data_IF_846554182032
#
_entry.id   IF_846554182032
#
_cell.length_a   1.000
_cell.length_b   1.000
_cell.length_c   1.000
_cell.angle_alpha   90.00
_cell.angle_beta   90.00
_cell.angle_gamma   90.00
#
_symmetry.space_group_name_H-M   'P 1'
#
loop_
_entity.id
_entity.type
_entity.pdbx_description
1 polymer ?
#
# COMPACT_ATOMS: atom_id res chain seq x y z
N UNK A 1 -13.00 -4.35 -12.66
CA UNK A 1 -12.35 -5.73 -12.60
C UNK A 1 -14.17 -6.14 -12.23
N UNK A 2 -14.10 -7.44 -12.74
CA UNK A 2 -15.69 -8.32 -12.36
C UNK A 2 -15.61 -9.63 -11.81
N UNK A 3 -16.29 -9.57 -11.03
CA UNK A 3 -16.48 -10.78 -10.47
C UNK A 3 -17.85 -11.66 -11.20
N UNK A 4 -17.41 -12.45 -11.84
CA UNK A 4 -18.19 -13.61 -12.99
C UNK A 4 -18.11 -14.75 -12.58
N UNK A 5 -18.97 -16.08 -11.97
CA UNK A 5 -19.54 -16.96 -11.67
C UNK A 5 -18.77 -18.14 -10.63
N UNK A 6 -19.20 -17.78 -9.94
CA UNK A 6 -18.89 -18.95 -8.73
C UNK A 6 -20.30 -20.34 -9.20
N UNK A 7 -19.82 -21.63 -9.42
CA UNK A 7 -20.59 -23.07 -9.22
C UNK A 7 -21.42 -22.89 -7.99
N UNK A 8 -20.65 -22.47 -7.27
CA UNK A 8 -21.89 -22.32 -5.64
C UNK A 8 -22.97 -21.28 -5.49
N UNK A 9 -22.87 -20.66 -6.36
CA UNK A 9 -23.79 -19.50 -6.32
C UNK A 9 -24.44 -19.33 -8.33
N UNK A 10 -25.18 -20.12 -8.37
CA UNK A 10 -25.79 -20.68 -9.69
C UNK A 10 -26.73 -18.71 -10.37
N UNK A 11 -26.60 -18.11 -9.67
CA UNK A 11 -27.29 -16.67 -9.98
C UNK A 11 -26.16 -16.19 -10.95
N UNK A 12 -25.98 -16.40 -12.19
CA UNK A 12 -25.58 -15.29 -12.95
C UNK A 12 -26.10 -14.11 -13.22
N UNK A 13 -25.78 -13.47 -11.95
CA UNK A 13 -25.77 -11.61 -11.59
C UNK A 13 -24.95 -10.63 -12.83
N UNK A 14 -25.87 -9.89 -13.31
CA UNK A 14 -25.00 -9.32 -14.51
C UNK A 14 -24.00 -8.13 -13.45
N UNK A 15 -22.29 -8.63 -14.36
CA UNK A 15 -21.22 -7.82 -13.31
C UNK A 15 -22.05 -6.16 -13.33
N UNK A 16 -22.53 -5.96 -11.95
CA UNK A 16 -22.42 -4.28 -11.99
C UNK A 16 -21.33 -3.67 -11.71
N UNK A 17 -21.06 -2.18 -12.25
CA UNK A 17 -20.02 -1.35 -11.66
C UNK A 17 -19.66 -1.13 -10.46
N UNK A 18 -18.66 -1.25 -10.07
CA UNK A 18 -18.45 -0.81 -9.15
C UNK A 18 -17.95 0.71 -9.02
N UNK A 19 -17.43 1.16 -9.92
CA UNK A 19 -16.77 2.68 -10.34
C UNK A 19 -17.04 2.82 -11.89
N UNK A 20 -17.49 4.32 -12.21
CA UNK A 20 -17.52 4.51 -13.56
C UNK A 20 -16.44 5.85 -13.65
N UNK A 21 -16.08 6.12 -14.53
CA UNK A 21 -15.20 6.91 -15.16
C UNK A 21 -15.51 8.03 -16.05
N UNK A 22 -16.00 9.48 -15.46
CA UNK A 22 -15.93 10.35 -17.31
C UNK A 22 -14.95 10.87 -17.44
N UNK A 23 -14.66 11.04 -19.11
CA UNK A 23 -13.53 11.64 -19.24
C UNK A 23 -13.39 12.61 -20.12
N UNK A 24 -12.76 13.75 -20.35
CA UNK A 24 -13.06 14.83 -21.11
C UNK A 24 -12.63 14.42 -22.80
N UNK A 25 -12.94 14.99 -23.43
CA UNK A 25 -12.79 14.99 -25.11
C UNK A 25 -11.49 14.86 -25.86
N UNK A 26 -10.88 15.29 -24.76
CA UNK A 26 -8.95 14.46 -24.31
C UNK A 26 -8.43 13.75 -23.91
N UNK A 27 -9.61 12.75 -23.20
CA UNK A 27 -9.28 11.16 -22.79
C UNK A 27 -8.38 11.73 -21.88
N UNK A 28 -8.57 12.79 -20.77
CA UNK A 28 -8.01 12.65 -19.47
C UNK A 28 -9.76 12.36 -18.45
N UNK A 29 -9.39 12.04 -17.38
CA UNK A 29 -9.90 11.86 -16.29
C UNK A 29 -10.74 12.63 -15.81
N UNK A 30 -12.02 12.92 -16.06
CA UNK A 30 -12.88 14.16 -15.59
C UNK A 30 -13.58 14.00 -14.60
N UNK A 31 -13.90 13.02 -14.13
CA UNK A 31 -14.97 12.58 -13.06
C UNK A 31 -14.83 11.07 -12.64
N UNK A 32 -15.28 10.81 -11.09
CA UNK A 32 -15.35 9.55 -10.68
C UNK A 32 -16.30 9.53 -10.33
N UNK A 33 -17.32 8.38 -10.66
CA UNK A 33 -18.62 7.84 -9.63
C UNK A 33 -18.79 6.55 -8.72
N UNK A 34 -19.13 6.09 -7.79
CA UNK A 34 -19.31 5.30 -6.98
C UNK A 34 -20.82 4.67 -7.52
N UNK A 35 -20.50 3.35 -6.95
CA UNK A 35 -21.49 2.20 -7.87
C UNK A 35 -23.07 2.66 -7.65
N UNK A 36 -23.49 4.09 -7.04
CA UNK A 36 -24.49 4.29 -7.08
C UNK A 36 -24.94 5.08 -8.00
N UNK A 37 -23.84 5.46 -8.97
CA UNK A 37 -23.32 6.39 -9.63
C UNK A 37 -23.53 8.25 -9.11
N UNK A 38 -23.51 8.33 -7.95
CA UNK A 38 -23.14 9.39 -7.68
C UNK A 38 -21.80 9.97 -7.75
N UNK A 39 -21.26 11.38 -8.07
CA UNK A 39 -19.94 11.68 -8.52
C UNK A 39 -19.59 11.79 -7.26
N UNK A 40 -18.02 11.55 -6.69
CA UNK A 40 -17.42 11.00 -5.59
C UNK A 40 -16.23 12.23 -6.00
N UNK A 41 -15.55 12.22 -7.14
CA UNK A 41 -14.21 12.94 -7.48
C UNK A 41 -14.64 14.06 -9.32
N UNK A 42 -14.40 14.75 -9.16
CA UNK A 42 -13.92 15.87 -10.33
C UNK A 42 -12.44 16.49 -10.17
N UNK A 43 -11.91 16.64 -11.18
CA UNK A 43 -10.60 17.04 -12.02
C UNK A 43 -10.99 18.08 -13.14
N UNK A 44 -10.14 18.88 -13.41
CA UNK A 44 -10.17 19.90 -14.29
C UNK A 44 -8.42 20.26 -14.97
N UNK A 45 -8.57 20.12 -16.32
CA UNK A 45 -7.34 20.04 -16.61
C UNK A 45 -7.28 21.95 -17.31
N UNK A 46 -5.73 21.93 -17.84
CA UNK A 46 -5.43 22.89 -18.60
C UNK A 46 -5.92 22.71 -20.40
N UNK A 47 -6.18 23.74 -20.19
CA UNK A 47 -7.16 23.89 -21.87
C UNK A 47 -5.67 23.61 -22.93
N UNK A 48 -5.08 24.42 -22.85
CA UNK A 48 -3.65 24.36 -23.20
C UNK A 48 -2.47 23.12 -23.83
N UNK A 49 -2.43 22.35 -22.30
CA UNK A 49 -1.45 21.45 -21.72
C UNK A 49 -2.02 19.97 -21.40
N UNK A 50 -2.29 19.49 -22.10
CA UNK A 50 -3.48 18.16 -21.93
C UNK A 50 -2.33 17.26 -21.63
N UNK A 51 -2.84 16.78 -20.17
CA UNK A 51 -2.40 15.88 -18.72
C UNK A 51 -2.47 17.06 -17.95
N UNK A 52 -2.19 17.92 -18.08
CA UNK A 52 -1.74 18.85 -16.86
C UNK A 52 -3.43 19.21 -16.32
N UNK A 53 -2.92 18.71 -14.77
CA UNK A 53 -4.32 18.90 -13.88
C UNK A 53 -4.20 20.44 -13.06
N UNK A 54 -5.52 21.55 -13.51
CA UNK A 54 -5.36 22.72 -12.69
C UNK A 54 -6.42 23.00 -11.49
N UNK A 55 -7.29 21.70 -10.91
CA UNK A 55 -7.37 21.56 -9.79
C UNK A 55 -8.31 19.95 -10.12
N UNK A 56 -8.31 19.60 -8.47
CA UNK A 56 -9.48 18.55 -8.37
C UNK A 56 -10.45 18.70 -6.98
N UNK A 57 -11.16 18.16 -6.97
CA UNK A 57 -12.26 17.53 -6.27
C UNK A 57 -13.15 16.72 -5.68
N UNK A 58 -12.83 16.03 -3.90
CA UNK A 58 -13.73 15.35 -3.23
C UNK A 58 -15.07 16.00 -3.53
N UNK A 59 -16.47 14.89 -3.64
CA UNK A 59 -17.56 15.65 -3.40
C UNK A 59 -18.08 16.08 -1.66
N UNK A 60 -18.37 17.26 -1.58
CA UNK A 60 -18.63 17.75 -0.28
C UNK A 60 -17.26 18.53 0.18
N UNK A 61 -16.28 18.63 -0.23
CA UNK A 61 -14.69 19.52 0.06
C UNK A 61 -14.88 20.42 -0.64
N UNK A 62 -14.01 21.57 -0.78
CA UNK A 62 -13.62 22.59 -1.34
C UNK A 62 -12.48 22.30 -2.28
N UNK A 63 -12.47 22.98 -3.86
CA UNK A 63 -11.52 22.31 -4.31
C UNK A 63 -10.30 22.54 -4.31
N UNK A 64 -9.03 22.05 -4.65
CA UNK A 64 -7.49 22.60 -4.60
C UNK A 64 -7.09 22.87 -6.08
N UNK A 65 -6.48 23.90 -6.26
CA UNK A 65 -5.84 24.08 -7.31
C UNK A 65 -4.40 24.46 -7.48
N UNK A 66 -4.08 23.94 -8.69
CA UNK A 66 -2.80 24.17 -8.84
C UNK A 66 -2.40 25.59 -9.49
N UNK A 67 -1.08 26.31 -9.78
CA UNK A 67 -0.35 26.92 -10.94
C UNK A 67 1.07 26.24 -11.43
N UNK A 68 1.53 26.50 -12.33
CA UNK A 68 2.39 26.15 -13.10
C UNK A 68 3.59 26.91 -13.48
N UNK A 69 4.85 26.69 -13.61
CA UNK A 69 5.54 27.26 -14.54
C UNK A 69 5.35 26.66 -16.11
N UNK A 70 6.43 27.90 -16.62
CA UNK A 70 6.68 27.46 -18.20
C UNK A 70 7.08 25.93 -18.69
N UNK A 71 7.97 25.43 -17.77
CA UNK A 71 8.58 23.92 -17.42
C UNK A 71 7.51 22.82 -17.28
N UNK A 72 6.32 23.24 -16.51
CA UNK A 72 5.19 22.67 -16.03
C UNK A 72 5.31 21.85 -14.83
N UNK A 73 6.42 22.82 -14.12
CA UNK A 73 6.28 21.99 -12.87
C UNK A 73 5.32 22.92 -11.69
N UNK A 74 4.90 22.44 -11.04
CA UNK A 74 3.93 23.41 -9.89
C UNK A 74 4.71 24.12 -8.83
N UNK A 75 3.61 25.45 -9.10
CA UNK A 75 4.47 26.65 -8.77
C UNK A 75 3.88 27.29 -7.22
N UNK A 76 2.67 27.05 -7.45
CA UNK A 76 1.57 26.97 -6.21
C UNK A 76 0.16 25.62 -6.04
N UNK A 77 -0.01 25.53 -4.98
CA UNK A 77 -1.06 24.67 -4.79
C UNK A 77 -1.77 25.34 -3.49
N UNK A 78 -3.07 25.81 -3.99
CA UNK A 78 -4.14 26.38 -3.48
C UNK A 78 -4.89 25.00 -2.21
N UNK A 79 -4.99 25.24 -1.15
CA UNK A 79 -5.72 23.86 -0.52
C UNK A 79 -6.40 24.76 0.40
N UNK A 80 -7.81 25.27 0.31
CA UNK A 80 -8.87 26.03 1.09
C UNK A 80 -9.38 25.54 2.60
N UNK A 81 -9.23 23.92 2.85
CA UNK A 81 -9.38 23.26 3.75
C UNK A 81 -8.13 23.57 4.74
N UNK A 82 -7.13 23.73 4.64
CA UNK A 82 -5.79 23.48 4.77
C UNK A 82 -4.76 24.58 4.68
N UNK A 83 -3.65 23.77 4.71
CA UNK A 83 -2.27 24.97 4.15
C UNK A 83 -2.02 25.28 2.75
N UNK A 84 -2.11 26.05 2.66
CA UNK A 84 -1.19 26.24 0.59
C UNK A 84 -0.05 26.17 0.35
N UNK A 85 0.68 26.34 -0.55
CA UNK A 85 1.76 25.92 -0.63
C UNK A 85 2.41 26.84 -1.81
N UNK A 86 3.15 27.35 -1.87
CA UNK A 86 4.01 27.75 -2.59
C UNK A 86 5.91 26.84 -3.08
N UNK A 87 6.07 27.23 -4.62
CA UNK A 87 7.15 25.74 -4.62
C UNK A 87 8.70 27.04 -5.57
N UNK A 88 9.37 27.34 -5.03
CA UNK A 88 10.41 28.35 -6.01
C UNK A 88 11.42 27.29 -6.57
N UNK A 89 12.09 26.49 -7.36
CA UNK A 89 12.79 26.09 -8.17
C UNK A 89 13.81 26.71 -8.58
N UNK A 90 15.19 25.77 -8.38
CA UNK A 90 16.36 25.88 -8.33
C UNK A 90 16.96 25.22 -8.98
N UNK A 91 18.41 25.31 -9.27
CA UNK A 91 19.04 24.28 -10.27
C UNK A 91 19.50 22.84 -9.09
N UNK A 92 19.60 23.07 -7.86
CA UNK A 92 19.70 22.34 -6.67
C UNK A 92 19.14 22.19 -5.60
N UNK A 93 17.96 23.43 -5.85
CA UNK A 93 17.34 23.20 -4.90
C UNK A 93 15.66 23.43 -4.71
N UNK A 94 15.14 22.90 -4.16
CA UNK A 94 13.80 23.23 -4.26
C UNK A 94 12.66 23.89 -2.80
N UNK A 95 12.77 25.47 -2.53
CA UNK A 95 11.84 25.88 -1.37
C UNK A 95 10.46 25.73 -1.78
N UNK A 96 9.64 25.48 -0.24
CA UNK A 96 8.29 25.25 -0.39
C UNK A 96 8.10 26.40 0.99
N UNK A 97 7.34 27.12 0.67
CA UNK A 97 6.72 27.54 1.39
C UNK A 97 5.12 28.11 1.81
N UNK A 98 4.53 27.18 3.40
CA UNK A 98 3.27 27.21 3.38
C UNK A 98 2.43 28.51 3.33
N UNK A 99 1.22 28.54 4.04
CA UNK A 99 0.43 29.77 3.73
C UNK A 99 0.33 30.28 5.39
N UNK A 100 1.66 29.75 6.26
CA UNK A 100 1.87 30.46 7.43
C UNK A 100 3.32 30.76 7.54
N UNK A 101 3.65 31.28 6.20
CA UNK A 101 5.17 31.37 5.68
C UNK A 101 6.19 30.16 6.84
N UNK A 102 6.00 29.29 6.87
CA UNK A 102 6.71 28.23 6.92
C UNK A 102 7.71 28.03 5.92
N UNK A 103 8.70 27.64 6.11
CA UNK A 103 9.85 27.08 4.99
C UNK A 103 10.67 26.23 5.17
N UNK A 104 10.03 24.96 3.99
CA UNK A 104 11.16 23.59 3.70
C UNK A 104 12.23 23.89 2.67
N UNK A 105 13.14 23.71 2.80
CA UNK A 105 14.37 23.76 1.34
C UNK A 105 14.57 22.33 1.63
N UNK A 106 14.44 21.89 -0.35
CA UNK A 106 15.21 20.52 -0.52
C UNK A 106 16.55 20.57 -1.16
N UNK A 107 17.69 19.87 -1.04
CA UNK A 107 18.87 20.50 -1.43
C UNK A 107 18.79 19.29 -2.66
N UNK A 108 19.13 19.07 -3.65
CA UNK A 108 19.00 18.03 -4.39
C UNK A 108 20.12 18.09 -5.08
N UNK A 109 20.94 16.68 -5.71
CA UNK A 109 21.94 16.25 -6.48
C UNK A 109 21.45 15.33 -7.70
N UNK A 110 22.09 15.47 -8.74
CA UNK A 110 21.83 14.95 -9.95
C UNK A 110 20.58 15.76 -10.77
N UNK A 111 20.24 15.41 -12.03
CA UNK A 111 19.25 15.92 -13.10
C UNK A 111 18.42 15.07 -13.66
N UNK A 112 17.59 15.80 -14.37
CA UNK A 112 16.53 15.05 -14.59
C UNK A 112 15.50 14.41 -13.43
N UNK A 113 15.34 12.83 -14.28
CA UNK A 113 14.67 12.05 -13.69
C UNK A 113 15.74 11.07 -12.10
N UNK A 114 16.79 11.57 -12.18
CA UNK A 114 18.17 11.18 -11.67
C UNK A 114 18.07 11.80 -10.20
N UNK A 115 17.08 13.40 -10.20
CA UNK A 115 16.85 14.20 -9.63
C UNK A 115 16.88 13.51 -7.99
N UNK A 116 17.86 13.40 -6.63
CA UNK A 116 17.04 13.11 -5.55
C UNK A 116 17.45 14.22 -4.85
N UNK A 117 16.77 14.14 -3.55
CA UNK A 117 16.82 14.98 -2.54
C UNK A 117 17.89 14.87 -1.38
N UNK A 118 19.12 15.25 -1.10
CA UNK A 118 20.42 14.66 -0.57
C UNK A 118 19.97 15.43 1.19
N UNK A 119 19.22 16.52 1.61
CA UNK A 119 19.36 17.16 1.96
C UNK A 119 17.98 17.93 2.45
N UNK A 120 17.53 18.15 3.96
CA UNK A 120 15.85 18.56 4.00
C UNK A 120 16.01 19.65 4.77
N UNK A 121 15.90 20.92 4.80
CA UNK A 121 15.83 21.61 6.20
C UNK A 121 14.56 22.02 6.51
N UNK A 122 13.91 21.37 7.80
CA UNK A 122 12.53 22.12 7.97
C UNK A 122 12.11 23.16 8.62
N UNK A 123 11.13 23.63 8.33
CA UNK A 123 10.24 24.59 8.53
C UNK A 123 11.05 25.22 10.60
N UNK A 124 11.32 24.23 10.99
CA UNK A 124 11.81 24.16 12.63
C UNK A 124 13.63 24.30 12.53
N UNK A 125 14.19 24.64 11.64
CA UNK A 125 15.02 24.69 11.81
C UNK A 125 16.27 23.57 11.17
N UNK A 126 15.27 22.17 11.95
CA UNK A 126 15.89 20.92 11.58
C UNK A 126 16.12 20.35 10.13
N UNK A 127 17.60 19.55 10.53
CA UNK A 127 18.19 19.04 9.43
C UNK A 127 18.18 17.58 8.84
N UNK A 128 17.90 16.76 7.64
CA UNK A 128 17.78 15.88 7.68
C UNK A 128 18.76 15.71 6.45
N UNK A 129 19.53 14.04 6.16
CA UNK A 129 20.48 14.01 4.85
C UNK A 129 20.03 12.96 4.60
N UNK A 130 20.33 12.71 3.63
CA UNK A 130 20.06 10.84 2.57
C UNK A 130 20.98 11.11 1.34
N UNK A 131 21.75 10.03 1.96
CA UNK A 131 22.79 9.44 0.90
C UNK A 131 22.41 8.33 -0.15
N UNK A 132 22.96 8.17 -1.23
CA UNK A 132 22.76 7.54 -2.42
C UNK A 132 23.71 7.14 -2.94
N UNK A 133 23.84 5.61 -3.55
CA UNK A 133 24.76 4.40 -4.23
C UNK A 133 24.54 5.42 -5.86
N UNK A 134 25.47 5.01 -6.74
CA UNK A 134 25.70 4.89 -7.87
C UNK A 134 24.26 4.80 -8.59
N UNK A 135 23.36 4.34 -8.37
CA UNK A 135 22.22 4.03 -9.04
C UNK A 135 21.31 4.25 -8.40
N UNK A 136 21.46 5.28 -7.37
CA UNK A 136 20.20 5.99 -6.83
C UNK A 136 19.32 5.24 -5.73
N UNK A 137 19.83 4.33 -5.40
CA UNK A 137 19.92 3.21 -3.95
C UNK A 137 20.37 4.25 -2.56
N UNK A 138 19.33 4.50 -1.67
CA UNK A 138 19.26 5.28 -0.25
C UNK A 138 20.22 3.74 0.22
N UNK A 139 21.47 4.64 0.67
CA UNK A 139 22.67 3.95 1.34
C UNK A 139 22.63 4.60 2.94
N UNK A 140 22.18 5.68 3.26
CA UNK A 140 22.32 6.05 4.58
C UNK A 140 21.59 7.78 4.72
N UNK A 141 20.97 7.52 5.47
CA UNK A 141 19.88 8.76 6.87
C UNK A 141 20.52 9.08 7.70
N UNK A 142 20.71 10.78 7.94
CA UNK A 142 21.16 11.16 9.51
C UNK A 142 19.94 11.99 9.12
N UNK A 143 18.91 11.36 10.91
CA UNK A 143 18.58 12.31 11.16
C UNK A 143 18.48 13.57 11.90
N UNK A 144 17.86 14.36 12.31
CA UNK A 144 17.73 16.01 12.85
C UNK A 144 18.58 15.74 14.16
N UNK A 145 18.86 14.75 14.80
CA UNK A 145 19.58 14.42 15.89
C UNK A 145 21.03 14.48 15.62
N UNK A 146 21.75 14.04 13.97
CA UNK A 146 22.87 13.33 13.43
C UNK A 146 22.81 12.03 13.80
N UNK A 147 21.94 11.33 13.84
CA UNK A 147 21.97 10.24 13.73
C UNK A 147 21.80 9.79 12.77
N UNK A 148 23.02 8.49 12.26
CA UNK A 148 23.20 7.91 10.83
C UNK A 148 23.01 6.68 11.23
N UNK A 149 21.67 6.03 10.28
CA UNK A 149 21.62 4.87 9.49
C UNK A 149 22.18 4.25 8.61
N UNK A 150 22.51 3.65 8.12
CA UNK A 150 22.91 2.62 7.07
C UNK A 150 22.15 1.77 6.51
N UNK A 151 21.98 1.92 5.07
CA UNK A 151 21.49 0.73 4.34
C UNK A 151 22.04 0.46 3.25
N UNK A 152 22.59 -1.15 3.76
CA UNK A 152 23.17 -2.29 2.66
C UNK A 152 22.60 -2.76 1.31
N UNK A 153 22.17 -2.36 0.56
CA UNK A 153 21.48 -3.15 -0.90
C UNK A 153 22.52 -4.03 -0.97
N UNK A 154 22.06 -5.51 -1.98
CA UNK A 154 22.97 -6.18 -2.54
C UNK A 154 23.10 -5.38 -3.97
N UNK A 155 24.27 -5.65 -4.52
CA UNK A 155 24.57 -5.22 -5.57
C UNK A 155 24.08 -5.66 -6.40
N UNK A 156 23.79 -6.26 -6.97
CA UNK A 156 22.98 -7.30 -8.20
C UNK A 156 21.53 -6.95 -7.94
N UNK A 157 20.95 -7.66 -7.11
CA UNK A 157 19.27 -7.81 -6.32
C UNK A 157 18.50 -6.29 -6.32
N UNK A 158 19.69 -5.06 -5.30
CA UNK A 158 19.30 -4.40 -4.84
C UNK A 158 18.19 -4.27 -3.53
N UNK A 159 18.03 -5.58 -3.28
CA UNK A 159 17.39 -6.04 -1.99
C UNK A 159 18.12 -5.50 -0.25
N UNK A 160 17.64 -5.20 0.36
CA UNK A 160 18.27 -4.29 1.26
C UNK A 160 19.01 -5.60 1.93
N UNK A 161 20.23 -5.86 2.18
CA UNK A 161 20.52 -7.54 2.88
C UNK A 161 20.92 -6.64 4.65
N UNK A 162 21.31 -5.80 4.66
CA UNK A 162 21.75 -5.11 6.16
C UNK A 162 20.93 -3.70 6.63
N UNK A 163 20.83 -3.47 7.85
CA UNK A 163 20.46 -1.71 8.29
C UNK A 163 21.03 -1.78 9.68
N UNK A 164 22.36 -1.19 9.47
CA UNK A 164 22.65 -0.96 10.47
C UNK A 164 22.47 0.40 11.49
N UNK A 165 21.56 0.81 12.67
CA UNK A 165 21.42 1.49 13.44
C UNK A 165 22.45 2.43 14.17
N UNK A 166 22.20 3.82 14.55
CA UNK A 166 23.11 4.77 14.70
C UNK A 166 24.38 4.17 16.04
N UNK A 167 23.69 3.19 17.00
CA UNK A 167 24.93 2.80 18.13
C UNK A 167 25.13 1.56 17.87
N UNK A 168 25.28 1.16 16.46
CA UNK A 168 26.25 0.25 15.32
C UNK A 168 24.98 -1.30 15.64
N UNK A 169 24.26 -1.30 16.14
CA UNK A 169 23.38 -2.30 15.58
C UNK A 169 23.08 -2.81 14.68
N UNK A 170 22.72 -4.13 14.40
CA UNK A 170 22.26 -4.43 13.07
C UNK A 170 21.35 -5.05 12.75
N UNK A 171 20.17 -4.81 11.89
CA UNK A 171 19.71 -6.18 11.16
C UNK A 171 20.60 -6.62 9.58
N UNK A 172 20.03 -7.83 10.17
CA UNK A 172 20.45 -8.49 8.32
C UNK A 172 18.94 -9.19 7.83
N UNK A 173 19.16 -9.16 6.40
CA UNK A 173 17.98 -10.15 5.83
C UNK A 173 18.69 -11.06 4.55
N UNK A 174 17.89 -12.26 4.20
CA UNK A 174 18.79 -13.17 3.50
C UNK A 174 16.83 -13.52 2.38
N UNK A 175 17.44 -13.51 1.50
CA UNK A 175 16.98 -13.96 0.35
C UNK A 175 16.93 -15.06 -0.15
N UNK A 176 15.97 -15.85 -0.72
CA UNK A 176 16.43 -16.98 -2.22
C UNK A 176 16.53 -16.36 -3.41
N UNK A 177 16.54 -17.02 -4.55
CA UNK A 177 17.12 -16.35 -5.86
C UNK A 177 15.71 -16.38 -6.19
N UNK A 178 14.93 -15.98 -6.01
CA UNK A 178 13.46 -15.57 -6.70
C UNK A 178 13.39 -13.99 -5.83
N UNK A 179 14.15 -13.24 -4.92
CA UNK A 179 14.03 -12.33 -4.18
C UNK A 179 12.59 -12.53 -2.83
N UNK A 180 12.84 -13.26 -2.34
CA UNK A 180 11.81 -14.02 -1.33
C UNK A 180 12.56 -14.02 -0.13
N UNK A 181 12.18 -13.16 0.75
CA UNK A 181 13.09 -13.31 2.45
C UNK A 181 12.80 -14.82 2.92
N UNK A 182 13.69 -15.10 2.96
CA UNK A 182 14.14 -16.39 3.69
C UNK A 182 14.46 -16.30 5.60
N UNK A 183 15.19 -15.33 5.72
CA UNK A 183 15.12 -15.09 7.34
C UNK A 183 16.04 -13.52 7.37
N UNK A 184 15.15 -12.75 8.53
CA UNK A 184 15.38 -11.84 8.79
C UNK A 184 15.95 -11.93 10.29
N UNK A 185 17.50 -11.46 10.79
CA UNK A 185 17.57 -11.04 12.26
C UNK A 185 17.49 -9.77 12.52
N UNK A 186 17.14 -9.52 13.64
CA UNK A 186 17.18 -8.25 14.66
C UNK A 186 18.18 -7.81 15.04
N UNK A 187 18.17 -6.51 15.47
CA UNK A 187 19.24 -5.23 16.16
C UNK A 187 19.96 -6.37 17.93
N UNK A 188 18.79 -7.56 17.90
CA UNK A 188 18.53 -8.04 19.24
C UNK A 188 19.17 -9.81 19.06
N UNK A 189 19.86 -10.32 17.74
CA UNK A 189 20.20 -11.27 17.35
C UNK A 189 18.98 -12.13 17.34
N UNK A 190 17.54 -12.13 17.20
CA UNK A 190 16.42 -12.55 17.29
C UNK A 190 16.17 -12.74 15.84
N UNK A 191 16.14 -14.19 15.55
CA UNK A 191 16.15 -14.57 14.18
C UNK A 191 14.34 -14.96 13.91
N UNK A 192 13.70 -14.16 12.48
CA UNK A 192 12.65 -15.31 12.09
C UNK A 192 13.15 -16.01 10.36
N UNK A 193 12.45 -17.12 10.44
CA UNK A 193 12.87 -17.75 9.28
C UNK A 193 11.67 -18.29 8.45
N UNK A 194 11.71 -18.36 7.27
CA UNK A 194 10.21 -18.65 6.17
C UNK A 194 11.29 -19.34 5.41
N UNK A 195 10.17 -20.53 5.06
CA UNK A 195 10.60 -21.30 3.69
C UNK A 195 9.09 -21.13 2.64
N UNK A 196 9.47 -21.76 1.07
CA UNK A 196 8.32 -21.51 0.13
C UNK A 196 8.99 -22.50 -0.54
N UNK A 197 7.59 -22.79 -1.33
CA UNK A 197 7.07 -23.89 -2.43
C UNK A 197 8.17 -23.51 -3.37
N UNK A 198 7.92 -24.57 -5.02
CA UNK A 198 8.20 -24.19 -5.98
C UNK A 198 7.75 -22.77 -6.78
N UNK A 199 6.28 -22.57 -6.22
CA UNK A 199 5.72 -22.06 -6.85
C UNK A 199 5.45 -20.66 -5.76
N UNK A 200 6.68 -20.72 -4.98
CA UNK A 200 7.03 -18.84 -4.28
C UNK A 200 6.20 -18.65 -3.35
N UNK A 201 5.27 -19.78 -2.59
CA UNK A 201 4.00 -19.69 -1.46
C UNK A 201 5.00 -19.80 -0.46
N UNK A 202 4.65 -18.93 0.76
CA UNK A 202 4.77 -19.27 2.43
C UNK A 202 4.36 -20.94 3.03
N UNK A 203 5.27 -21.80 3.08
CA UNK A 203 4.95 -23.52 3.73
C UNK A 203 5.41 -23.38 5.20
N UNK A 204 5.98 -23.00 5.47
CA UNK A 204 6.46 -22.70 6.81
C UNK A 204 7.01 -20.93 7.28
N UNK A 205 6.74 -20.70 8.74
CA UNK A 205 7.38 -19.27 9.29
C UNK A 205 7.82 -20.29 10.70
N UNK A 206 9.27 -19.66 10.78
CA UNK A 206 10.22 -20.48 11.94
C UNK A 206 10.20 -18.60 12.83
N UNK A 207 9.14 -18.49 13.97
CA UNK A 207 9.31 -17.30 14.76
C UNK A 207 10.49 -17.16 15.84
N UNK A 208 11.18 -16.01 16.17
CA UNK A 208 12.11 -15.48 17.23
C UNK A 208 12.34 -16.83 18.17
N UNK A 209 10.97 -17.29 18.89
CA UNK A 209 11.32 -18.48 19.96
C UNK A 209 10.98 -20.10 19.35
N UNK A 210 11.38 -20.03 18.13
CA UNK A 210 11.44 -21.32 17.56
C UNK A 210 9.94 -22.11 17.26
N UNK A 211 8.77 -21.15 17.66
CA UNK A 211 7.51 -21.71 17.00
C UNK A 211 7.62 -21.58 15.32
N UNK A 212 6.99 -22.90 15.28
CA UNK A 212 6.89 -22.92 13.77
C UNK A 212 5.29 -23.08 13.32
N UNK A 213 4.89 -22.08 12.41
CA UNK A 213 3.63 -22.70 11.48
C UNK A 213 3.81 -22.98 10.19
N UNK A 214 2.93 -24.18 9.77
CA UNK A 214 3.02 -24.41 8.64
C UNK A 214 1.78 -24.21 7.84
N UNK A 215 1.76 -23.92 6.67
CA UNK A 215 1.03 -23.45 5.75
C UNK A 215 0.31 -24.89 4.75
N UNK A 216 -0.66 -24.94 4.23
CA UNK A 216 -0.62 -26.30 3.26
C UNK A 216 -1.45 -25.52 2.33
N UNK A 217 -1.48 -26.06 1.11
CA UNK A 217 -2.57 -25.64 -0.11
C UNK A 217 -3.07 -26.74 -0.96
N UNK A 218 -4.63 -26.43 -1.48
CA UNK A 218 -5.17 -27.81 -1.92
C UNK A 218 -4.65 -28.22 -3.01
N UNK A 219 -3.88 -27.44 -3.68
CA UNK A 219 -3.31 -27.86 -5.16
C UNK A 219 -2.06 -26.67 -5.92
N UNK A 220 -1.34 -27.21 -6.44
CA UNK A 220 -0.40 -26.18 -7.29
C UNK A 220 -0.57 -25.22 -7.73
N UNK A 221 -2.19 -24.48 -7.84
CA UNK A 221 -2.37 -23.22 -8.71
C UNK A 221 -3.09 -22.63 -7.37
N UNK A 222 -3.52 -22.88 -6.08
CA UNK A 222 -4.10 -22.11 -5.08
C UNK A 222 -3.24 -21.01 -4.57
N UNK A 223 -3.23 -20.57 -4.42
CA UNK A 223 -2.88 -18.80 -4.06
C UNK A 223 -2.87 -18.46 -2.21
N UNK A 224 -4.12 -19.35 -1.78
CA UNK A 224 -4.05 -19.24 -0.46
C UNK A 224 -4.33 -20.51 0.10
N UNK A 225 -3.82 -19.91 1.62
CA UNK A 225 -3.42 -21.96 2.20
C UNK A 225 -5.31 -22.23 2.42
N UNK A 226 -5.24 -23.50 2.61
CA UNK A 226 -6.00 -24.38 3.06
C UNK A 226 -6.24 -24.91 4.34
N UNK A 227 -5.26 -24.78 4.44
CA UNK A 227 -4.77 -24.77 6.49
C UNK A 227 -3.61 -24.20 6.90
N UNK A 228 -3.69 -23.75 8.25
CA UNK A 228 -2.19 -23.49 8.95
C UNK A 228 -2.33 -24.42 10.20
N UNK A 229 -1.40 -24.78 10.67
CA UNK A 229 -0.80 -25.65 11.85
C UNK A 229 -0.01 -24.68 12.60
N UNK A 230 -0.34 -24.14 13.57
CA UNK A 230 0.98 -23.65 14.54
C UNK A 230 1.71 -24.90 15.81
N UNK A 231 2.70 -24.28 16.29
CA UNK A 231 3.64 -24.78 16.83
C UNK A 231 3.29 -25.58 18.37
N UNK A 232 2.11 -26.13 18.55
CA UNK A 232 1.25 -26.56 19.48
C UNK A 232 0.67 -27.72 18.57
N UNK A 233 0.81 -27.66 17.43
CA UNK A 233 -0.09 -29.03 17.04
C UNK A 233 -1.66 -28.13 16.30
N UNK A 234 -2.13 -26.99 16.66
CA UNK A 234 -3.27 -26.82 16.40
C UNK A 234 -3.70 -26.44 15.38
N UNK A 235 -4.41 -26.91 14.27
CA UNK A 235 -4.62 -26.66 12.98
C UNK A 235 -5.82 -26.02 12.81
N UNK A 236 -5.59 -25.11 12.14
CA UNK A 236 -7.15 -24.59 11.65
C UNK A 236 -7.05 -24.76 10.05
N UNK A 237 -8.17 -24.74 9.63
CA UNK A 237 -8.59 -24.79 8.11
C UNK A 237 -9.63 -23.86 7.45
N UNK A 238 -9.52 -23.48 6.23
CA UNK A 238 -10.48 -22.54 5.59
C UNK A 238 -10.47 -22.96 4.02
N UNK A 239 -11.67 -22.57 3.48
CA UNK A 239 -12.09 -23.03 1.93
C UNK A 239 -12.39 -21.42 1.62
N UNK A 240 -12.23 -21.22 0.26
CA UNK A 240 -12.37 -20.26 0.19
C UNK A 240 -12.89 -19.79 -1.55
N UNK A 241 -13.56 -19.15 -2.30
CA UNK A 241 -13.96 -19.09 -3.12
C UNK A 241 -13.08 -18.61 -4.52
N UNK A 242 -13.74 -19.23 -5.95
CA UNK A 242 -12.51 -18.81 -7.09
C UNK A 242 -12.01 -17.46 -7.05
N UNK A 243 -12.90 -16.06 -5.75
CA UNK A 243 -12.09 -14.79 -6.07
C UNK A 243 -11.56 -14.65 -4.71
N UNK A 244 -10.78 -15.77 -3.99
CA UNK A 244 -10.31 -15.34 -2.73
C UNK A 244 -11.23 -14.99 -1.82
N UNK A 245 -12.28 -15.16 -1.69
CA UNK A 245 -13.17 -15.16 -0.40
C UNK A 245 -13.51 -16.08 0.44
N UNK A 246 -13.31 -15.32 2.16
CA UNK A 246 -12.89 -16.81 2.64
C UNK A 246 -14.76 -17.16 2.67
N UNK A 247 -14.78 -18.54 3.21
CA UNK A 247 -16.64 -19.17 2.81
C UNK A 247 -16.25 -19.78 4.09
N UNK A 248 -15.16 -20.67 4.49
CA UNK A 248 -15.22 -21.30 6.02
C UNK A 248 -13.93 -21.33 6.87
N UNK A 249 -14.19 -21.18 7.92
CA UNK A 249 -12.98 -21.47 9.17
C UNK A 249 -13.06 -22.45 10.07
N UNK A 250 -12.20 -23.47 10.12
CA UNK A 250 -12.68 -24.48 11.09
C UNK A 250 -11.24 -24.52 11.80
N UNK A 251 -11.41 -23.92 13.09
CA UNK A 251 -10.52 -23.69 14.19
C UNK A 251 -10.35 -25.29 14.91
N UNK A 252 -9.05 -25.24 15.27
CA UNK A 252 -8.76 -26.55 16.30
C UNK A 252 -9.54 -27.41 17.26
N UNK A 253 -10.58 -26.60 17.53
CA UNK A 253 -11.77 -26.92 18.54
C UNK A 253 -12.67 -27.77 17.27
N UNK A 254 -12.70 -27.85 16.19
CA UNK A 254 -13.17 -27.96 15.29
C UNK A 254 -14.90 -27.44 14.99
N UNK A 255 -15.39 -25.85 15.64
CA UNK A 255 -15.58 -25.13 15.40
C UNK A 255 -15.82 -24.66 14.02
N UNK A 256 -16.73 -24.26 13.15
CA UNK A 256 -17.09 -23.91 11.95
C UNK A 256 -17.68 -22.31 11.71
N UNK A 257 -16.61 -21.33 11.30
CA UNK A 257 -17.05 -20.12 10.92
C UNK A 257 -17.60 -20.22 10.04
N UNK A 258 -18.81 -19.82 9.17
CA UNK A 258 -19.25 -20.23 7.50
C UNK A 258 -19.51 -18.16 7.75
N UNK A 259 -19.08 -17.82 6.16
CA UNK A 259 -19.08 -16.49 5.71
C UNK A 259 -19.81 -16.42 4.57
N UNK A 260 -20.66 -15.91 3.98
CA UNK A 260 -21.93 -15.18 3.11
C UNK A 260 -21.37 -14.18 2.69
N UNK A 261 -21.42 -13.96 1.24
CA UNK A 261 -20.81 -12.76 0.64
C UNK A 261 -21.81 -12.46 -0.30
N UNK A 262 -22.06 -10.96 -0.28
CA UNK A 262 -22.69 -10.02 -1.67
C UNK A 262 -22.28 -10.25 -2.78
N UNK A 263 -22.66 -10.17 -3.93
CA UNK A 263 -22.08 -10.19 -5.47
C UNK A 263 -21.17 -9.15 -5.25
N UNK A 264 -20.51 -8.16 -4.55
CA UNK A 264 -19.78 -7.24 -4.33
C UNK A 264 -18.58 -7.68 -3.60
N UNK A 265 -18.77 -8.52 -3.13
CA UNK A 265 -17.61 -9.57 -2.14
C UNK A 265 -17.90 -8.99 -0.90
N UNK A 266 -19.25 -8.53 -0.31
CA UNK A 266 -18.91 -7.93 1.21
C UNK A 266 -19.81 -8.71 2.20
N UNK A 267 -19.11 -9.06 3.14
CA UNK A 267 -19.45 -10.25 4.26
C UNK A 267 -21.06 -9.81 4.41
N UNK A 268 -22.04 -10.48 4.24
CA UNK A 268 -23.50 -10.20 4.92
C UNK A 268 -23.83 -10.68 5.92
N UNK A 269 -23.54 -12.02 6.11
CA UNK A 269 -23.66 -12.87 7.36
C UNK A 269 -22.32 -13.59 7.69
N UNK A 270 -22.17 -13.75 8.73
CA UNK A 270 -21.20 -14.67 9.76
C UNK A 270 -22.16 -15.95 10.75
N UNK A 271 -21.81 -16.85 10.07
CA UNK A 271 -22.58 -17.65 11.23
C UNK A 271 -20.84 -18.43 11.94
N UNK A 272 -21.75 -18.58 13.44
CA UNK A 272 -21.04 -19.10 14.20
C UNK A 272 -21.52 -20.33 15.26
N UNK A 273 -20.77 -20.46 15.96
CA UNK A 273 -21.14 -21.52 17.06
C UNK A 273 -22.92 -21.06 17.93
N UNK A 274 -23.75 -22.04 18.14
CA UNK A 274 -24.70 -21.76 18.82
C UNK A 274 -25.93 -21.03 18.21
N UNK A 275 -25.53 -21.05 16.93
CA UNK A 275 -26.68 -20.19 15.72
C UNK A 275 -26.78 -18.78 15.95
N UNK A 276 -25.46 -18.14 16.57
CA UNK A 276 -25.06 -17.21 16.41
C UNK A 276 -24.95 -16.55 15.11
N UNK A 277 -25.87 -16.18 14.82
CA UNK A 277 -25.43 -15.25 13.27
C UNK A 277 -25.56 -13.89 13.44
N UNK A 278 -24.24 -13.40 12.76
CA UNK A 278 -24.56 -11.95 12.71
C UNK A 278 -24.88 -11.53 11.05
N UNK A 279 -25.57 -10.57 11.17
CA UNK A 279 -26.28 -10.33 9.59
C UNK A 279 -25.47 -8.57 9.45
N UNK A 280 -25.21 -8.83 7.89
CA UNK A 280 -24.81 -6.91 7.78
C UNK A 280 -25.59 -6.84 6.55
N UNK A 281 -26.11 -5.76 6.41
CA UNK A 281 -26.40 -5.04 5.23
C UNK A 281 -25.89 -3.74 4.96
N UNK A 282 -25.85 -3.17 3.29
CA UNK A 282 -25.55 -2.30 3.33
C UNK A 282 -25.91 -1.33 2.09
N UNK A 283 -26.08 0.01 2.21
CA UNK A 283 -26.19 0.53 1.41
C UNK A 283 -25.77 0.62 -0.35
N UNK A 284 -26.65 1.25 -1.21
CA UNK A 284 -26.44 1.03 -2.80
C UNK A 284 -24.58 2.02 -2.88
N UNK A 285 -24.02 2.60 -2.00
CA UNK A 285 -22.58 3.29 -1.96
C UNK A 285 -21.68 2.20 -1.04
N UNK A 286 -22.43 1.15 -1.06
CA UNK A 286 -21.00 0.29 -0.09
C UNK A 286 -20.83 0.50 1.27
N UNK A 287 -22.04 1.40 2.17
CA UNK A 287 -21.72 1.77 3.54
C UNK A 287 -22.65 0.55 4.42
N UNK A 288 -21.51 0.50 5.31
CA UNK A 288 -22.68 -0.44 6.25
C UNK A 288 -23.77 -0.10 6.95
N UNK A 289 -24.83 -0.68 7.21
CA UNK A 289 -26.71 0.57 7.45
C UNK A 289 -26.92 -0.43 8.74
N UNK A 290 -26.55 -1.85 8.73
CA UNK A 290 -26.88 -2.78 9.54
C UNK A 290 -26.73 -3.89 9.94
#
# INVERSE_FOLDING_TARGET
VWLTHDPEYPENLPAAPLVRYGWTPRGELAAVYDRSNTQVRSFTYDDKYRGRMVAHRHTGRPEIRYRYDSDGRVTEQLNPAGLSYTYQYEKDRITITDSMDRREVLHTQGEGGLKRVVKKEHADGSVTQSQFDAVGRLKAQTDAAGRTTEYSPDVVTGLITRITTPDGRASAFYYNHHNQLTSATGPDGLEIRREYDESGRLIQETAHNGDITRYRYDNPHSDLPCATEDATGSRKTMTWSRYGQLLTVTDCSGYVTRYDHDRFGQVTAVHREEGLSQYRAYDSRGQLIA
#
